data_IF_401876055870
#
_entry.id   IF_401876055870
#
_cell.length_a   1.000
_cell.length_b   1.000
_cell.length_c   1.000
_cell.angle_alpha   90.00
_cell.angle_beta   90.00
_cell.angle_gamma   90.00
#
_symmetry.space_group_name_H-M   'P 1'
#
loop_
_entity.id
_entity.type
_entity.pdbx_description
1 polymer ?
#
# COMPACT_ATOMS: atom_id res chain seq x y z
N UNK A 1 -12.55 -14.56 -2.20
CA UNK A 1 -13.45 -13.01 -2.40
C UNK A 1 -12.91 -12.88 -3.75
N UNK A 2 -13.97 -12.49 -4.93
CA UNK A 2 -13.45 -11.80 -5.86
C UNK A 2 -14.78 -10.65 -6.41
N UNK A 3 -13.84 -9.90 -6.91
CA UNK A 3 -14.52 -8.48 -7.98
C UNK A 3 -14.77 -7.36 -6.85
N UNK A 4 -13.75 -7.73 -6.09
CA UNK A 4 -13.54 -6.10 -5.33
C UNK A 4 -12.50 -5.10 -6.09
N UNK A 5 -12.90 -4.34 -6.42
CA UNK A 5 -12.77 -3.18 -7.13
C UNK A 5 -11.78 -2.00 -6.43
N UNK A 6 -10.24 -1.69 -6.30
CA UNK A 6 -9.91 -0.45 -5.17
C UNK A 6 -10.50 0.66 -5.92
N UNK A 7 -10.94 1.41 -5.01
CA UNK A 7 -11.96 2.62 -5.33
C UNK A 7 -11.95 3.78 -4.41
N UNK A 8 -11.82 4.74 -4.60
CA UNK A 8 -11.81 6.04 -3.23
C UNK A 8 -12.90 7.04 -4.12
N UNK A 9 -13.26 7.97 -3.33
CA UNK A 9 -14.49 8.60 -3.69
C UNK A 9 -13.61 10.21 -3.30
N UNK A 10 -14.43 10.76 -3.50
CA UNK A 10 -13.67 12.82 -3.47
C UNK A 10 -14.74 13.55 -3.53
N UNK A 11 -15.26 14.39 -2.71
CA UNK A 11 -16.14 15.31 -2.61
C UNK A 11 -15.54 16.79 -3.15
N UNK A 12 -14.24 17.09 -3.38
CA UNK A 12 -14.29 18.10 -4.33
C UNK A 12 -13.33 17.70 -5.51
N UNK A 13 -13.70 18.54 -6.73
CA UNK A 13 -13.24 18.38 -8.02
C UNK A 13 -12.82 19.70 -8.51
N UNK A 14 -11.72 19.64 -8.75
CA UNK A 14 -10.91 20.81 -9.44
C UNK A 14 -10.79 21.98 -8.15
N UNK A 15 -11.06 21.51 -7.23
CA UNK A 15 -11.00 22.46 -5.86
C UNK A 15 -12.21 23.55 -5.64
N UNK A 16 -13.60 22.44 -6.05
CA UNK A 16 -15.05 22.62 -5.85
C UNK A 16 -15.27 22.24 -5.33
N UNK A 17 -16.11 22.05 -4.17
CA UNK A 17 -17.13 20.73 -3.30
C UNK A 17 -18.36 20.39 -3.97
N UNK A 18 -18.40 19.65 -4.26
CA UNK A 18 -19.35 18.78 -5.01
C UNK A 18 -20.68 18.99 -4.02
N UNK A 19 -20.31 18.59 -2.53
CA UNK A 19 -21.45 18.95 -1.52
C UNK A 19 -20.31 19.32 -0.31
N UNK A 20 -21.01 20.00 0.60
CA UNK A 20 -20.85 20.44 1.62
C UNK A 20 -21.42 19.59 3.19
N UNK A 21 -20.72 19.89 4.21
CA UNK A 21 -20.93 19.29 5.33
C UNK A 21 -21.42 18.00 5.50
N UNK A 22 -20.86 17.04 4.15
CA UNK A 22 -20.70 15.46 4.55
C UNK A 22 -19.39 15.18 3.78
N UNK A 23 -18.69 13.88 4.50
CA UNK A 23 -17.58 13.74 4.13
C UNK A 23 -17.84 12.13 4.15
N UNK A 24 -16.89 11.09 3.73
CA UNK A 24 -16.80 9.76 3.52
C UNK A 24 -15.50 9.43 4.46
N UNK A 25 -15.32 8.72 4.94
CA UNK A 25 -14.14 8.27 6.25
C UNK A 25 -13.65 6.42 6.28
N UNK A 26 -12.69 6.11 5.96
CA UNK A 26 -12.27 4.54 6.02
C UNK A 26 -12.88 4.02 4.67
N UNK A 27 -13.52 2.68 4.48
CA UNK A 27 -13.92 2.03 4.08
C UNK A 27 -15.11 3.00 2.75
N UNK A 28 -15.45 4.00 3.47
CA UNK A 28 -16.73 4.83 2.85
C UNK A 28 -16.08 5.61 1.64
N UNK A 29 -14.63 6.44 2.16
CA UNK A 29 -14.09 6.91 1.57
C UNK A 29 -13.42 5.87 0.20
N UNK A 30 -12.06 5.02 1.07
CA UNK A 30 -11.46 4.15 -0.13
C UNK A 30 -11.71 2.63 0.45
N UNK A 31 -12.30 1.82 -0.81
CA UNK A 31 -12.05 0.24 -0.25
C UNK A 31 -10.68 -0.21 -1.32
N UNK A 32 -10.17 -0.95 -0.28
CA UNK A 32 -8.58 -1.72 -0.78
C UNK A 32 -9.54 -2.73 -0.87
N UNK A 33 -8.03 -3.62 -1.56
CA UNK A 33 -8.21 -5.44 -1.42
C UNK A 33 -7.85 -5.69 0.17
N UNK A 34 -8.30 -6.37 0.94
CA UNK A 34 -8.03 -6.86 1.98
C UNK A 34 -6.18 -7.19 2.33
N UNK A 35 -5.75 -7.77 1.57
CA UNK A 35 -4.88 -8.65 1.44
C UNK A 35 -3.37 -8.40 2.10
N UNK A 36 -3.24 -7.27 2.33
CA UNK A 36 -2.39 -6.52 3.17
C UNK A 36 -2.97 -6.10 4.63
N UNK A 37 -3.75 -6.09 5.35
CA UNK A 37 -4.30 -5.98 5.98
C UNK A 37 -4.44 -4.22 6.78
N UNK A 38 -4.02 -3.75 5.84
CA UNK A 38 -4.13 -1.83 6.36
C UNK A 38 -5.61 -1.07 6.75
N UNK A 39 -6.65 -2.19 5.75
CA UNK A 39 -7.81 -1.56 6.41
C UNK A 39 -8.54 -0.91 7.00
N UNK A 40 -7.98 -1.32 8.47
CA UNK A 40 -8.43 -0.96 9.49
C UNK A 40 -7.56 0.13 10.37
N UNK A 41 -6.50 0.13 10.10
CA UNK A 41 -5.70 1.32 10.49
C UNK A 41 -5.59 2.26 9.42
N UNK A 42 -5.78 2.30 8.39
CA UNK A 42 -5.99 3.35 7.45
C UNK A 42 -7.38 4.10 7.95
N UNK A 43 -8.35 3.31 8.11
CA UNK A 43 -9.52 3.95 8.67
C UNK A 43 -9.33 4.47 10.19
N UNK A 44 -8.99 4.26 10.86
CA UNK A 44 -8.34 4.68 12.27
C UNK A 44 -7.49 6.35 12.00
N UNK A 45 -6.48 6.05 10.98
CA UNK A 45 -5.63 7.04 10.92
C UNK A 45 -6.65 8.52 10.10
N UNK A 46 -7.49 8.13 9.49
CA UNK A 46 -8.34 9.34 8.66
C UNK A 46 -9.90 9.61 9.73
N UNK A 47 -9.89 8.67 10.62
CA UNK A 47 -11.03 9.17 11.65
C UNK A 47 -10.42 10.13 12.21
N UNK A 48 -9.15 9.57 13.15
CA UNK A 48 -8.36 10.81 14.12
C UNK A 48 -8.38 12.29 13.53
N UNK A 49 -7.45 11.84 12.21
CA UNK A 49 -7.30 13.30 11.60
C UNK A 49 -8.57 14.08 10.78
N UNK A 50 -9.63 12.85 10.78
CA UNK A 50 -11.33 13.56 10.62
C UNK A 50 -11.32 14.56 11.70
N UNK A 51 -11.24 13.99 12.95
CA UNK A 51 -11.58 14.81 14.34
C UNK A 51 -10.96 16.03 14.13
N UNK A 52 -9.39 16.09 13.98
CA UNK A 52 -8.73 17.44 13.97
C UNK A 52 -9.64 18.71 13.32
N UNK A 53 -9.44 18.39 11.91
CA UNK A 53 -10.51 19.27 10.93
C UNK A 53 -11.64 19.68 11.28
N UNK A 54 -12.59 18.62 11.88
CA UNK A 54 -14.14 19.07 12.96
C UNK A 54 -13.83 19.97 13.60
N UNK A 55 -12.62 19.87 14.39
CA UNK A 55 -12.48 20.74 15.56
C UNK A 55 -11.93 22.20 15.30
N UNK A 56 -11.77 21.78 14.05
CA UNK A 56 -10.96 23.22 13.58
C UNK A 56 -12.00 24.29 12.98
N UNK A 57 -12.98 23.46 12.02
CA UNK A 57 -14.16 23.86 11.18
C UNK A 57 -15.44 23.77 11.32
N UNK A 58 -15.96 23.39 12.37
CA UNK A 58 -17.41 23.08 13.38
C UNK A 58 -18.33 24.14 11.95
N UNK A 59 -17.91 25.32 12.16
CA UNK A 59 -18.76 26.41 11.93
C UNK A 59 -19.39 26.75 10.37
N UNK A 60 -18.09 25.83 9.78
CA UNK A 60 -18.18 26.48 8.27
C UNK A 60 -17.70 25.42 7.17
N UNK A 61 -19.07 24.70 6.73
CA UNK A 61 -18.80 23.54 6.33
C UNK A 61 -18.09 23.63 4.78
N UNK A 62 -18.12 24.86 4.02
CA UNK A 62 -17.12 24.84 3.03
C UNK A 62 -15.56 24.77 3.26
N UNK A 63 -15.04 25.53 4.29
CA UNK A 63 -13.79 25.45 5.08
C UNK A 63 -13.24 23.89 5.64
N UNK A 64 -14.48 23.57 6.14
CA UNK A 64 -14.56 22.26 6.90
C UNK A 64 -14.26 20.94 5.80
N UNK A 65 -14.80 21.32 4.14
CA UNK A 65 -14.88 19.83 2.91
C UNK A 65 -13.46 20.11 2.65
N UNK A 66 -13.41 21.36 2.47
CA UNK A 66 -11.77 21.64 1.50
C UNK A 66 -10.80 21.33 2.40
N UNK A 67 -10.65 21.60 3.64
CA UNK A 67 -9.79 21.38 4.62
C UNK A 67 -9.62 19.68 4.99
N UNK A 68 -10.92 18.82 4.62
CA UNK A 68 -11.05 17.16 4.32
C UNK A 68 -10.34 16.96 3.38
N UNK A 69 -10.59 17.17 2.46
CA UNK A 69 -9.93 16.97 1.17
C UNK A 69 -8.43 16.82 1.29
N UNK A 70 -7.63 18.24 1.87
CA UNK A 70 -6.47 18.54 1.84
C UNK A 70 -6.19 17.39 2.55
N UNK A 71 -5.88 17.59 3.98
CA UNK A 71 -6.24 16.37 4.93
C UNK A 71 -5.73 14.31 3.91
N UNK A 72 -6.94 14.47 3.57
CA UNK A 72 -7.18 13.16 3.33
C UNK A 72 -6.22 13.07 1.92
N UNK A 73 -6.22 13.64 1.36
CA UNK A 73 -4.78 13.58 0.11
C UNK A 73 -3.73 13.71 0.48
N UNK A 74 -3.39 14.77 1.79
CA UNK A 74 -1.50 14.58 2.32
C UNK A 74 -1.63 13.45 3.35
N UNK A 75 -2.55 13.09 3.77
CA UNK A 75 -2.22 11.69 5.21
C UNK A 75 -2.93 10.47 4.77
N UNK A 76 -3.66 10.46 3.96
CA UNK A 76 -4.28 9.01 4.03
C UNK A 76 -4.33 8.49 2.38
N UNK A 77 -4.21 9.40 1.88
CA UNK A 77 -4.32 8.96 -0.08
C UNK A 77 -2.91 8.10 -0.60
N UNK A 78 -1.96 8.54 0.32
CA UNK A 78 -0.36 8.56 -0.16
C UNK A 78 -0.01 6.77 0.49
N UNK A 79 -0.78 6.19 1.32
CA UNK A 79 -0.88 5.18 1.55
C UNK A 79 -2.10 3.97 0.73
N UNK A 80 -3.17 4.86 0.76
CA UNK A 80 -3.97 4.32 -0.60
C UNK A 80 -3.32 3.43 -2.02
N UNK A 81 -2.78 4.37 -2.05
CA UNK A 81 -1.77 4.56 -3.86
C UNK A 81 -0.62 3.44 -3.97
N UNK A 82 -0.13 3.63 -2.24
CA UNK A 82 0.96 2.37 -2.05
C UNK A 82 -0.24 1.08 -2.35
N UNK A 83 -1.16 0.61 -1.59
CA UNK A 83 -1.43 -0.12 -1.56
C UNK A 83 -2.44 -0.91 -3.02
N UNK A 84 -2.88 0.39 -3.48
CA UNK A 84 -3.29 -0.16 -5.41
C UNK A 84 -1.96 -0.55 -5.76
N UNK A 85 -0.72 0.34 -5.98
CA UNK A 85 0.71 -0.21 -6.17
C UNK A 85 0.76 -1.71 -6.36
N UNK A 86 0.64 -2.03 -4.85
CA UNK A 86 0.98 -3.03 -4.55
C UNK A 86 0.48 -4.37 -5.20
N UNK A 87 -1.10 -3.77 -5.10
CA UNK A 87 -2.21 -5.30 -5.44
C UNK A 87 -2.11 -5.12 -7.28
N UNK A 88 -1.85 -4.23 -8.08
CA UNK A 88 -1.57 -4.40 -9.00
C UNK A 88 0.13 -5.12 -10.09
N UNK A 89 0.86 -5.08 -9.17
CA UNK A 89 2.09 -5.69 -9.14
C UNK A 89 1.73 -7.13 -9.00
N UNK A 90 0.91 -7.80 -7.76
CA UNK A 90 0.65 -9.08 -6.77
C UNK A 90 -0.31 -9.72 -8.12
N UNK A 91 -1.22 -8.77 -8.80
CA UNK A 91 -2.29 -9.70 -9.84
C UNK A 91 -1.19 -10.02 -10.80
N UNK A 92 -0.48 -9.10 -11.29
CA UNK A 92 0.55 -9.52 -12.82
C UNK A 92 1.22 -10.55 -12.58
N UNK A 93 1.37 -11.11 -11.46
CA UNK A 93 2.90 -12.40 -11.06
C UNK A 93 1.53 -13.20 -10.82
N UNK A 94 0.25 -13.09 -10.19
CA UNK A 94 -0.78 -14.17 -10.16
C UNK A 94 -1.49 -14.75 -11.33
N UNK A 95 -1.62 -13.66 -12.00
CA UNK A 95 -1.98 -13.87 -13.93
C UNK A 95 -1.04 -15.01 -14.65
N UNK A 96 0.43 -14.50 -14.47
CA UNK A 96 1.09 -15.07 -15.08
C UNK A 96 1.39 -16.54 -14.64
N UNK A 97 1.43 -16.61 -12.95
CA UNK A 97 1.14 -18.36 -12.85
C UNK A 97 0.34 -19.04 -13.22
N UNK A 98 -1.01 -18.10 -13.32
CA UNK A 98 -2.89 -18.83 -13.35
C UNK A 98 -2.09 -20.10 -14.97
N UNK A 99 -1.59 -18.86 -15.89
CA UNK A 99 -1.19 -19.21 -17.05
C UNK A 99 -0.23 -20.05 -17.72
N UNK A 100 0.52 -20.01 -16.40
CA UNK A 100 1.66 -21.21 -16.64
C UNK A 100 3.25 -20.14 -17.51
N UNK A 101 2.93 -19.00 -17.27
CA UNK A 101 4.10 -18.31 -18.23
C UNK A 101 4.71 -17.98 -16.95
N UNK A 102 6.42 -17.72 -16.86
CA UNK A 102 7.53 -16.89 -16.18
C UNK A 102 6.73 -15.53 -15.55
N UNK A 103 7.25 -15.44 -13.85
CA UNK A 103 6.88 -13.88 -13.47
C UNK A 103 7.27 -13.00 -14.87
N UNK A 104 6.38 -11.95 -15.18
CA UNK A 104 7.32 -10.89 -15.90
C UNK A 104 8.56 -10.11 -15.08
N UNK A 105 9.78 -9.93 -15.31
CA UNK A 105 10.79 -9.15 -15.21
C UNK A 105 10.37 -7.61 -15.05
N UNK A 106 10.64 -7.08 -13.66
CA UNK A 106 10.11 -6.24 -13.04
C UNK A 106 10.74 -4.73 -14.27
N UNK A 107 10.25 -4.19 -15.13
CA UNK A 107 10.07 -2.93 -16.13
C UNK A 107 10.27 -1.53 -15.75
N UNK A 108 9.41 -1.31 -14.36
CA UNK A 108 9.60 -0.59 -13.62
C UNK A 108 10.73 -0.64 -12.59
N UNK A 109 11.49 1.02 -12.43
CA UNK A 109 12.08 0.99 -11.58
C UNK A 109 12.16 0.74 -10.20
N UNK A 110 10.73 1.21 -9.55
CA UNK A 110 9.90 1.05 -8.14
C UNK A 110 9.91 -0.64 -8.12
N UNK A 111 9.22 -1.43 -9.22
CA UNK A 111 9.45 -2.57 -9.07
C UNK A 111 10.26 -3.95 -8.30
N UNK A 112 11.48 -3.53 -9.64
CA UNK A 112 13.16 -3.41 -8.76
C UNK A 112 13.15 -3.56 -7.94
N UNK A 113 13.05 -2.56 -7.08
CA UNK A 113 13.67 -2.18 -6.30
C UNK A 113 12.62 -2.86 -4.86
N UNK A 114 11.15 -2.99 -5.27
CA UNK A 114 10.85 -3.86 -4.59
C UNK A 114 10.46 -5.39 -4.51
N UNK A 115 11.23 -5.71 -5.54
CA UNK A 115 11.80 -7.64 -5.66
C UNK A 115 13.67 -7.24 -4.88
N UNK A 116 13.81 -6.32 -5.22
CA UNK A 116 15.31 -6.73 -4.29
C UNK A 116 14.88 -6.29 -2.70
N UNK A 117 14.58 -5.35 -2.37
CA UNK A 117 13.70 -5.25 -1.26
C UNK A 117 13.33 -6.42 -0.35
N UNK A 118 12.80 -6.89 -1.12
CA UNK A 118 12.38 -8.77 -0.55
C UNK A 118 12.88 -9.33 -0.49
N UNK A 119 14.36 -9.63 -1.20
CA UNK A 119 15.26 -10.84 -0.85
C UNK A 119 16.19 -10.00 0.12
N UNK A 120 16.85 -8.68 -0.11
CA UNK A 120 17.30 -8.19 1.06
C UNK A 120 16.85 -8.48 2.44
N UNK A 121 15.61 -8.11 2.55
CA UNK A 121 14.75 -7.90 3.92
C UNK A 121 15.36 -9.72 4.42
N UNK A 122 15.24 -10.22 4.08
CA UNK A 122 15.53 -11.57 4.59
C UNK A 122 16.82 -12.03 5.21
N UNK A 123 17.98 -11.26 4.98
CA UNK A 123 19.34 -11.31 4.76
C UNK A 123 20.12 -10.00 6.03
N UNK A 124 19.43 -9.23 5.72
CA UNK A 124 19.88 -7.80 7.05
C UNK A 124 18.97 -7.36 7.77
N UNK A 125 18.72 -7.50 8.85
CA UNK A 125 17.91 -7.37 10.14
C UNK A 125 17.59 -5.80 9.59
N UNK A 126 18.80 -4.55 9.65
CA UNK A 126 18.50 -3.31 9.33
C UNK A 126 17.26 -2.78 8.52
N UNK A 127 17.78 -3.80 7.19
CA UNK A 127 16.84 -3.37 5.82
C UNK A 127 15.02 -4.15 6.13
N UNK A 128 15.34 -5.09 6.93
CA UNK A 128 13.90 -5.69 7.61
C UNK A 128 12.91 -5.06 8.51
N UNK A 129 14.06 -3.83 9.49
CA UNK A 129 13.03 -3.11 10.37
C UNK A 129 12.96 -1.76 9.41
N UNK A 130 13.63 -1.67 8.04
CA UNK A 130 12.78 0.01 7.09
C UNK A 130 11.70 -0.68 6.28
N UNK A 131 11.46 -1.75 5.83
CA UNK A 131 10.48 -2.40 5.59
C UNK A 131 9.20 -2.44 6.49
N UNK A 132 9.41 -3.19 7.49
CA UNK A 132 7.92 -3.19 8.56
C UNK A 132 7.79 -1.94 8.98
N UNK A 133 8.81 -0.83 8.71
CA UNK A 133 8.09 0.95 9.24
C UNK A 133 7.23 1.28 8.01
N UNK A 134 7.20 1.09 6.80
CA UNK A 134 6.24 0.77 5.52
C UNK A 134 5.20 0.24 5.69
N UNK A 135 5.45 -1.27 6.12
CA UNK A 135 3.99 -2.33 6.12
C UNK A 135 3.32 -2.10 6.96
N UNK A 136 3.80 -1.44 8.36
CA UNK A 136 2.67 -1.50 9.35
C UNK A 136 2.26 0.28 9.36
N UNK A 137 2.66 1.18 8.52
CA UNK A 137 2.07 2.94 8.24
C UNK A 137 3.29 3.29 8.97
N UNK A 138 3.91 3.42 9.67
CA UNK A 138 4.68 4.03 10.19
C UNK A 138 5.42 5.12 9.56
N UNK A 139 5.48 5.03 8.55
CA UNK A 139 6.83 6.02 8.02
C UNK A 139 6.63 5.39 5.71
N UNK A 140 5.87 6.78 5.15
CA UNK A 140 5.43 6.73 3.45
C UNK A 140 7.04 5.66 3.56
N UNK A 141 6.45 4.84 1.96
CA UNK A 141 7.52 3.82 1.37
C UNK A 141 8.65 5.33 0.80
N UNK A 142 8.61 5.83 0.44
CA UNK A 142 9.18 7.07 -0.33
C UNK A 142 10.38 7.99 0.51
N UNK A 143 9.62 8.15 1.39
CA UNK A 143 10.20 8.42 3.20
C UNK A 143 11.58 7.20 3.24
N UNK A 144 11.08 6.30 3.48
CA UNK A 144 12.15 5.13 4.01
C UNK A 144 13.15 4.90 3.06
N UNK A 145 12.60 5.36 1.87
CA UNK A 145 13.82 4.67 0.30
C UNK A 145 14.32 6.20 0.11
N UNK A 146 14.16 7.11 0.64
CA UNK A 146 14.98 8.37 0.34
C UNK A 146 16.21 8.44 1.85
N UNK A 147 16.31 7.49 2.56
CA UNK A 147 17.35 7.26 4.16
C UNK A 147 18.75 7.41 3.01
N UNK A 148 19.47 7.71 3.15
CA UNK A 148 20.99 7.89 2.73
C UNK A 148 21.76 6.72 3.09
N UNK A 149 21.51 5.61 1.53
CA UNK A 149 22.56 4.50 1.72
C UNK A 149 22.08 3.19 1.92
N UNK A 150 20.58 4.05 2.05
CA UNK A 150 19.76 2.59 2.13
C UNK A 150 19.17 1.65 1.05
N UNK A 151 19.21 2.19 -0.34
CA UNK A 151 18.51 1.80 -1.53
C UNK A 151 20.16 0.93 -2.02
N UNK A 152 21.04 1.87 -2.08
CA UNK A 152 22.35 0.83 -2.53
C UNK A 152 22.52 -0.37 -1.51
N UNK A 153 22.73 -0.19 -0.33
CA UNK A 153 22.43 -1.37 0.74
C UNK A 153 21.75 -2.39 0.30
N UNK A 154 20.36 -1.87 0.19
CA UNK A 154 19.68 -3.38 -0.19
C UNK A 154 20.11 -3.49 -1.95
N UNK A 155 20.33 -3.07 -2.85
CA UNK A 155 20.89 -3.77 -3.88
C UNK A 155 21.94 -4.45 -3.61
N UNK A 156 23.06 -3.72 -3.00
CA UNK A 156 24.09 -4.99 -2.83
C UNK A 156 23.66 -6.09 -2.22
N UNK A 157 22.94 -6.35 -0.81
CA UNK A 157 22.50 -7.33 -0.47
C UNK A 157 21.66 -8.24 -0.81
N UNK A 158 20.03 -7.58 -2.08
CA UNK A 158 19.91 -8.53 -3.14
C UNK A 158 21.00 -9.19 -4.32
N UNK A 159 22.04 -8.25 -4.56
CA UNK A 159 22.39 -8.65 -5.55
C UNK A 159 23.19 -10.33 -5.26
N UNK A 160 23.83 -10.26 -3.84
CA UNK A 160 25.07 -11.34 -3.14
C UNK A 160 23.40 -12.90 -2.86
N UNK A 161 22.50 -12.32 -2.69
CA UNK A 161 21.50 -13.67 -2.38
C UNK A 161 20.66 -13.60 -3.50
N UNK A 162 19.72 -15.04 -3.26
CA UNK A 162 18.38 -15.29 -3.76
C UNK A 162 17.16 -15.50 -3.02
N UNK A 163 15.89 -14.88 -3.64
CA UNK A 163 14.93 -15.01 -2.48
C UNK A 163 14.98 -17.05 -2.41
N UNK A 164 15.12 -17.08 -0.83
CA UNK A 164 14.44 -18.04 -0.25
C UNK A 164 12.95 -18.42 0.12
N UNK A 165 12.46 -19.08 -1.09
CA UNK A 165 11.21 -19.14 -0.87
C UNK A 165 11.02 -20.53 0.15
N UNK A 166 10.30 -20.16 1.25
CA UNK A 166 10.22 -21.10 2.67
C UNK A 166 9.97 -22.06 2.57
N UNK A 167 10.34 -23.34 2.66
CA UNK A 167 10.12 -24.67 2.36
C UNK A 167 8.06 -25.18 2.39
N UNK A 168 7.47 -25.14 1.48
CA UNK A 168 5.91 -25.76 1.80
C UNK A 168 5.63 -27.14 0.27
N UNK A 169 4.76 -27.76 0.64
CA UNK A 169 4.03 -28.06 -0.43
C UNK A 169 4.05 -27.95 -1.81
N UNK A 170 4.84 -28.26 -3.08
CA UNK A 170 4.47 -27.96 -3.70
C UNK A 170 3.18 -28.05 -4.16
N UNK A 171 2.59 -27.31 -5.51
CA UNK A 171 1.24 -27.32 -6.17
C UNK A 171 0.46 -29.24 -6.24
N UNK A 172 1.57 -29.61 -6.51
CA UNK A 172 1.28 -31.32 -6.89
C UNK A 172 1.07 -31.91 -5.45
N UNK A 173 1.45 -31.71 -4.36
CA UNK A 173 1.80 -31.92 -3.20
C UNK A 173 0.31 -32.03 -2.37
N UNK A 174 0.36 -30.21 -2.84
CA UNK A 174 -1.41 -29.72 -2.43
C UNK A 174 -2.38 -30.19 -2.47
N UNK A 175 -2.41 -30.38 -4.20
CA UNK A 175 -3.28 -31.37 -4.68
C UNK A 175 -3.45 -32.85 -4.57
N UNK A 176 -2.40 -33.86 -3.86
CA UNK A 176 -2.38 -34.99 -3.50
C UNK A 176 -3.13 -35.13 -2.42
N UNK A 177 -2.67 -33.85 -0.99
CA UNK A 177 -3.18 -33.83 0.38
C UNK A 177 -4.43 -33.29 0.27
N UNK A 178 -5.29 -32.77 -0.84
CA UNK A 178 -6.46 -32.08 -0.68
C UNK A 178 -7.51 -33.54 -0.93
N UNK A 179 -6.92 -34.08 -2.03
CA UNK A 179 -8.11 -35.69 -2.56
C UNK A 179 -8.38 -35.80 -4.07
#
# INVERSE_FOLDING_TARGET
MGGILDRYRRFVVDGVPVSTGMVTVGDSWACTNPSLGRGITMGLMHALSTAEVVQQHLDDPLAFTLAQDSMTETRVTPWYRDTVGIDRTQIVGFNALIEGRPEPEPTRPAARTAKALLVATMYAADLFRACNEFRSLLALPQEVMARPGLVDRMMEVSAMHEAVMPPGPSREELLHMLG
#
